data_IF_111638084074
#
_entry.id   IF_111638084074
#
_cell.length_a   1.000
_cell.length_b   1.000
_cell.length_c   1.000
_cell.angle_alpha   90.00
_cell.angle_beta   90.00
_cell.angle_gamma   90.00
#
_symmetry.space_group_name_H-M   'P 1'
#
loop_
_entity.id
_entity.type
_entity.pdbx_description
1 polymer ?
#
# COMPACT_ATOMS: atom_id res chain seq x y z
N UNK A 1 5.51 3.65 12.62
CA UNK A 1 4.47 2.52 12.18
C UNK A 1 3.72 2.51 11.09
N UNK A 2 4.15 1.75 9.91
CA UNK A 2 3.75 1.79 8.66
C UNK A 2 2.44 1.12 7.83
N UNK A 3 1.45 2.09 7.64
CA UNK A 3 0.52 1.00 7.91
C UNK A 3 0.07 1.19 6.16
N UNK A 4 1.28 1.15 5.24
CA UNK A 4 0.67 1.11 3.92
C UNK A 4 2.71 0.34 3.63
N UNK A 5 2.31 -0.85 2.33
CA UNK A 5 3.14 -1.23 1.79
C UNK A 5 4.14 -0.29 1.47
N UNK A 6 5.13 -0.45 1.54
CA UNK A 6 6.59 0.33 1.14
C UNK A 6 7.39 -0.30 0.28
N UNK A 7 7.56 -0.31 -1.03
CA UNK A 7 8.43 -1.13 -1.86
C UNK A 7 10.06 -0.82 -1.50
N UNK A 8 10.08 0.32 -1.15
CA UNK A 8 11.98 0.52 -0.61
C UNK A 8 11.91 -0.17 0.61
N UNK A 9 10.80 -0.52 1.50
CA UNK A 9 11.00 -1.80 2.73
C UNK A 9 11.34 -3.12 1.75
N UNK A 10 10.63 -3.53 1.02
CA UNK A 10 10.24 -4.78 0.29
C UNK A 10 11.96 -4.98 -0.36
N UNK A 11 12.63 -3.84 -0.83
CA UNK A 11 13.34 -4.08 -1.60
C UNK A 11 15.04 -4.08 -0.73
N UNK A 12 14.59 -3.40 0.28
CA UNK A 12 15.74 -3.55 1.26
C UNK A 12 15.93 -5.25 1.96
N UNK A 13 14.52 -5.88 2.52
CA UNK A 13 14.57 -6.77 2.75
C UNK A 13 14.68 -7.77 1.52
N UNK A 14 14.79 -7.85 0.87
CA UNK A 14 15.53 -8.55 -0.34
C UNK A 14 14.27 -9.99 -0.67
N UNK A 15 13.47 -9.86 -0.30
CA UNK A 15 12.63 -10.94 0.23
C UNK A 15 11.10 -10.95 -0.20
N UNK A 16 10.21 -11.62 -1.00
CA UNK A 16 8.88 -11.70 -0.69
C UNK A 16 8.35 -12.80 0.18
N UNK A 17 8.22 -12.68 0.74
CA UNK A 17 7.57 -13.25 2.07
C UNK A 17 6.08 -14.07 2.13
N UNK A 18 5.52 -14.09 0.95
CA UNK A 18 3.85 -14.49 1.24
C UNK A 18 2.96 -13.76 0.40
N UNK A 19 1.73 -14.58 0.02
CA UNK A 19 1.04 -14.22 -1.38
C UNK A 19 1.03 -12.65 -1.22
N UNK A 20 0.46 -12.00 -0.15
CA UNK A 20 0.00 -10.44 0.13
C UNK A 20 1.31 -9.98 -0.48
N UNK A 21 2.54 -9.80 0.22
CA UNK A 21 3.74 -9.27 -0.46
C UNK A 21 3.99 -9.61 -2.00
N UNK A 22 3.84 -10.79 -3.11
CA UNK A 22 3.81 -11.05 -3.68
C UNK A 22 2.50 -10.15 -4.93
N UNK A 23 1.50 -10.06 -4.75
CA UNK A 23 0.45 -9.31 -4.87
C UNK A 23 0.51 -7.67 -5.03
N UNK A 24 0.98 -6.98 -3.94
CA UNK A 24 1.44 -5.85 -3.60
C UNK A 24 2.67 -6.05 -4.82
N UNK A 25 3.91 -6.34 -4.60
CA UNK A 25 4.76 -6.25 -5.77
C UNK A 25 4.57 -6.24 -7.33
N UNK A 26 3.44 -7.08 -7.29
CA UNK A 26 2.77 -7.33 -9.00
C UNK A 26 2.32 -5.98 -9.01
N UNK A 27 1.58 -5.33 -8.38
CA UNK A 27 1.05 -3.98 -8.49
C UNK A 27 1.54 -2.79 -8.89
N UNK A 28 2.83 -2.96 -7.68
CA UNK A 28 4.19 -2.14 -8.22
C UNK A 28 4.98 -1.95 -9.44
N UNK A 29 5.17 -3.31 -9.68
CA UNK A 29 6.39 -3.34 -11.29
C UNK A 29 5.00 -2.66 -12.21
N UNK A 30 3.77 -2.87 -12.32
CA UNK A 30 2.65 -2.18 -13.08
C UNK A 30 3.25 -0.57 -12.89
N UNK A 31 3.16 -0.23 -12.11
CA UNK A 31 2.90 1.24 -11.52
C UNK A 31 4.64 1.70 -11.75
N UNK A 32 5.62 1.24 -11.48
CA UNK A 32 6.77 1.45 -12.23
C UNK A 32 7.03 1.29 -13.69
N UNK A 33 6.45 0.56 -14.13
CA UNK A 33 6.60 0.14 -15.39
C UNK A 33 6.05 1.14 -16.37
N UNK A 34 4.73 2.08 -15.79
CA UNK A 34 4.31 3.38 -16.20
C UNK A 34 5.60 4.77 -15.73
N UNK A 35 5.83 4.73 -14.29
CA UNK A 35 6.76 5.77 -14.41
C UNK A 35 8.04 5.62 -15.01
N UNK A 36 8.52 4.85 -15.18
CA UNK A 36 9.70 4.02 -16.27
C UNK A 36 9.60 5.02 -17.70
N UNK A 37 8.57 5.35 -18.39
CA UNK A 37 8.39 6.08 -19.29
C UNK A 37 8.72 7.27 -19.37
N UNK A 38 8.23 8.06 -18.00
CA UNK A 38 8.53 9.23 -17.80
C UNK A 38 10.06 10.06 -17.05
N UNK A 39 10.51 8.65 -15.95
CA UNK A 39 11.47 8.66 -15.34
C UNK A 39 12.59 7.47 -15.80
N UNK A 40 13.55 7.60 -16.52
CA UNK A 40 14.32 6.01 -16.81
C UNK A 40 15.12 5.54 -15.40
N UNK A 41 15.16 6.58 -14.01
CA UNK A 41 15.67 6.23 -12.82
C UNK A 41 14.74 5.23 -12.03
N UNK A 42 13.84 4.62 -12.77
CA UNK A 42 12.99 3.57 -12.04
C UNK A 42 13.45 2.03 -13.10
N UNK A 43 14.28 2.58 -13.61
CA UNK A 43 14.46 0.77 -14.29
C UNK A 43 15.33 0.25 -13.54
N UNK A 44 16.29 0.58 -12.58
CA UNK A 44 17.00 -0.46 -11.92
C UNK A 44 16.14 -0.98 -11.05
N UNK A 45 15.49 0.18 -10.30
CA UNK A 45 14.12 -0.49 -9.28
C UNK A 45 13.19 -1.63 -9.67
N UNK A 46 13.07 -1.38 -10.37
CA UNK A 46 11.94 -2.65 -11.74
C UNK A 46 12.54 -3.56 -11.80
N UNK A 47 13.49 -3.54 -12.63
CA UNK A 47 14.23 -4.71 -12.76
C UNK A 47 14.80 -5.50 -11.09
N UNK A 48 15.05 -5.22 -9.97
CA UNK A 48 15.23 -5.54 -8.74
C UNK A 48 14.16 -5.91 -8.50
N UNK A 49 12.89 -5.45 -8.34
CA UNK A 49 11.33 -5.90 -8.13
C UNK A 49 10.82 -6.93 -8.75
N UNK A 50 11.15 -7.47 -10.06
CA UNK A 50 10.75 -8.87 -10.89
C UNK A 50 11.52 -9.38 -10.75
N UNK A 51 12.75 -9.20 -10.20
CA UNK A 51 13.73 -10.63 -10.05
C UNK A 51 13.79 -10.86 -8.41
N UNK A 52 12.63 -10.33 -7.58
CA UNK A 52 12.44 -10.84 -6.70
C UNK A 52 10.95 -11.70 -7.21
N UNK A 53 9.91 -10.85 -7.65
CA UNK A 53 8.61 -11.52 -8.05
C UNK A 53 9.11 -12.64 -9.41
N UNK A 54 10.13 -12.96 -10.11
CA UNK A 54 10.22 -14.18 -10.72
C UNK A 54 10.89 -15.32 -9.25
N UNK A 55 11.64 -14.76 -8.61
CA UNK A 55 12.15 -15.88 -7.42
C UNK A 55 10.61 -16.62 -6.90
N UNK A 56 9.80 -15.86 -6.21
CA UNK A 56 8.93 -16.54 -5.89
C UNK A 56 7.84 -16.82 -6.43
N UNK A 57 7.49 -16.15 -7.61
CA UNK A 57 6.93 -17.67 -8.47
C UNK A 57 7.25 -18.97 -8.67
N UNK A 58 8.77 -18.84 -8.89
CA UNK A 58 9.59 -20.30 -9.59
C UNK A 58 9.30 -20.91 -8.29
N UNK A 59 9.60 -20.40 -6.90
CA UNK A 59 9.17 -21.28 -5.49
C UNK A 59 7.90 -21.28 -4.94
N UNK A 60 6.59 -20.91 -5.45
CA UNK A 60 5.51 -21.12 -5.13
C UNK A 60 4.42 -21.77 -5.71
N UNK A 61 4.69 -21.44 -7.44
CA UNK A 61 3.60 -21.14 -8.32
C UNK A 61 4.44 -22.12 -9.47
N UNK A 62 5.78 -22.77 -9.71
CA UNK A 62 5.89 -23.35 -10.99
C UNK A 62 5.18 -24.21 -11.17
N UNK A 63 4.69 -24.80 -12.25
CA UNK A 63 3.78 -26.14 -13.17
C UNK A 63 4.33 -26.75 -12.36
N UNK A 64 5.30 -27.24 -11.93
CA UNK A 64 5.44 -28.91 -11.39
C UNK A 64 4.85 -29.12 -10.38
N UNK A 65 4.69 -28.06 -9.21
CA UNK A 65 4.73 -28.11 -7.76
C UNK A 65 2.51 -28.42 -7.83
N UNK A 66 2.44 -29.47 -7.13
CA UNK A 66 1.10 -29.26 -7.03
C UNK A 66 0.11 -28.52 -6.31
N UNK A 67 -0.18 -27.57 -6.95
CA UNK A 67 -0.90 -26.18 -6.24
C UNK A 67 -2.15 -26.85 -5.52
N UNK A 68 -2.31 -26.42 -4.48
CA UNK A 68 -3.32 -26.75 -3.35
C UNK A 68 -4.58 -25.68 -3.60
N UNK A 69 -5.75 -26.48 -3.37
CA UNK A 69 -6.83 -25.27 -3.30
C UNK A 69 -6.66 -24.26 -2.16
N UNK A 70 -6.29 -24.86 -1.14
CA UNK A 70 -5.71 -23.86 0.06
C UNK A 70 -4.57 -22.78 -0.41
N UNK A 71 -4.08 -22.82 -1.14
CA UNK A 71 -3.02 -21.65 -2.06
C UNK A 71 -3.55 -20.77 -2.92
N UNK A 72 -4.53 -21.60 -3.68
CA UNK A 72 -5.55 -20.35 -4.67
C UNK A 72 -6.29 -19.70 -3.72
N UNK A 73 -7.08 -20.09 -2.82
CA UNK A 73 -7.62 -19.38 -1.44
C UNK A 73 -6.71 -18.25 -1.24
N UNK A 74 -5.93 -18.38 -0.45
CA UNK A 74 -4.47 -17.98 -0.22
C UNK A 74 -4.13 -16.58 -1.07
N UNK A 75 -3.96 -16.93 -2.42
CA UNK A 75 -4.34 -16.09 -3.53
C UNK A 75 -5.25 -15.23 -3.43
N UNK A 76 -6.38 -15.47 -4.17
CA UNK A 76 -7.77 -15.07 -3.81
C UNK A 76 -7.73 -13.82 -2.94
N UNK A 77 -7.09 -13.91 -2.06
CA UNK A 77 -7.27 -13.23 -0.70
C UNK A 77 -6.49 -12.74 -1.01
N UNK A 78 -5.13 -12.68 -1.01
CA UNK A 78 -4.24 -11.22 -1.20
C UNK A 78 -3.92 -10.85 -2.22
N UNK A 79 -4.91 -11.16 -2.88
CA UNK A 79 -5.50 -10.34 -4.16
C UNK A 79 -6.15 -9.37 -4.13
N UNK A 80 -7.44 -10.21 -3.23
CA UNK A 80 -8.41 -9.05 -3.13
C UNK A 80 -7.60 -7.70 -2.14
N UNK A 81 -7.23 -7.75 -1.15
CA UNK A 81 -6.34 -7.49 -0.08
C UNK A 81 -5.46 -6.03 -0.68
N UNK A 82 -4.71 -6.36 -1.76
CA UNK A 82 -3.85 -5.60 -2.37
C UNK A 82 -4.51 -4.50 -3.50
N UNK A 83 -5.68 -5.37 -3.71
CA UNK A 83 -6.75 -4.12 -4.91
C UNK A 83 -7.39 -3.77 -4.31
N UNK A 84 -8.08 -3.86 -2.69
CA UNK A 84 -8.54 -2.11 -1.87
C UNK A 84 -7.44 -1.63 -1.76
N UNK A 85 -6.09 -2.07 -1.19
CA UNK A 85 -5.14 -0.77 -0.92
C UNK A 85 -4.67 0.45 -2.34
N UNK A 86 -4.69 -0.67 -3.51
CA UNK A 86 -4.58 0.33 -4.84
C UNK A 86 -5.82 0.91 -4.92
N UNK A 87 -6.88 0.70 -4.61
CA UNK A 87 -7.85 1.61 -4.93
C UNK A 87 -7.99 2.56 -3.90
N UNK A 88 -7.47 2.47 -2.52
CA UNK A 88 -7.24 3.44 -1.65
C UNK A 88 -6.10 4.55 -2.34
N UNK A 89 -5.50 3.72 -2.48
CA UNK A 89 -3.83 4.77 -3.00
C UNK A 89 -4.43 5.43 -4.54
N UNK A 90 -5.27 5.36 -5.44
CA UNK A 90 -5.87 5.84 -6.43
C UNK A 90 -6.73 6.96 -6.02
N UNK A 91 -7.64 6.78 -4.94
CA UNK A 91 -8.86 7.51 -4.72
C UNK A 91 -8.17 8.87 -4.07
N UNK A 92 -7.01 8.80 -2.76
CA UNK A 92 -6.27 9.26 -2.30
C UNK A 92 -5.77 10.47 -3.53
N UNK A 93 -5.07 9.97 -4.00
CA UNK A 93 -4.19 10.71 -5.53
C UNK A 93 -5.01 11.24 -6.26
N UNK A 94 -6.19 11.03 -6.40
CA UNK A 94 -7.10 11.91 -6.93
C UNK A 94 -7.70 13.12 -6.70
N UNK A 95 -8.25 12.69 -5.04
CA UNK A 95 -8.76 13.21 -3.92
C UNK A 95 -7.57 14.94 -3.76
N UNK A 96 -6.32 14.53 -3.40
CA UNK A 96 -4.91 15.46 -3.51
C UNK A 96 -4.74 16.40 -4.89
N UNK A 97 -4.88 15.34 -5.88
CA UNK A 97 -4.84 16.26 -7.28
C UNK A 97 -5.84 17.23 -7.37
N UNK A 98 -7.43 17.05 -7.26
CA UNK A 98 -7.99 17.87 -7.32
C UNK A 98 -7.95 19.25 -6.54
N UNK A 99 -7.88 18.85 -5.03
CA UNK A 99 -7.81 20.47 -4.10
C UNK A 99 -6.37 20.78 -4.68
N UNK A 100 -5.58 20.61 -5.01
CA UNK A 100 -4.13 21.00 -5.25
C UNK A 100 -4.58 22.35 -6.68
N UNK A 101 -5.55 21.64 -7.56
CA UNK A 101 -6.23 22.33 -9.12
C UNK A 101 -7.14 23.32 -8.25
N UNK A 102 -7.98 23.36 -7.54
CA UNK A 102 -8.54 24.21 -7.06
C UNK A 102 -8.09 25.19 -6.51
N UNK A 103 -6.58 25.05 -5.85
CA UNK A 103 -5.68 26.12 -5.28
C UNK A 103 -4.21 26.52 -6.15
N UNK A 104 -4.49 26.11 -7.58
CA UNK A 104 -3.99 26.67 -8.54
C UNK A 104 -2.10 26.40 -8.12
N UNK A 105 -2.07 25.14 -7.22
CA UNK A 105 -0.66 24.45 -6.97
C UNK A 105 -0.10 23.34 -8.03
N UNK A 106 1.04 22.96 -8.63
CA UNK A 106 1.59 22.14 -9.03
C UNK A 106 2.02 20.98 -8.09
N UNK A 107 2.18 19.84 -8.72
CA UNK A 107 2.74 18.80 -7.77
C UNK A 107 4.11 18.87 -6.88
N UNK A 108 4.81 19.98 -7.57
CA UNK A 108 5.94 20.77 -7.20
C UNK A 108 5.85 21.42 -6.38
N UNK A 109 5.08 21.73 -6.37
CA UNK A 109 4.40 23.45 -4.94
C UNK A 109 4.05 22.42 -4.20
N UNK A 110 3.58 21.48 -4.63
CA UNK A 110 3.08 20.68 -3.28
C UNK A 110 3.57 19.44 -2.62
N UNK A 111 5.14 19.57 -3.21
CA UNK A 111 6.37 18.99 -2.51
C UNK A 111 7.21 20.02 -2.06
N UNK A 112 7.25 20.75 -2.22
CA UNK A 112 8.27 22.04 -1.61
C UNK A 112 7.11 22.58 -0.13
N UNK A 113 6.00 22.20 0.11
CA UNK A 113 5.28 22.47 1.11
C UNK A 113 5.51 21.22 1.66
N UNK A 114 5.30 20.26 1.76
CA UNK A 114 5.96 19.20 2.26
C UNK A 114 7.32 18.55 2.73
N UNK A 115 8.44 19.67 2.42
CA UNK A 115 9.51 19.59 2.12
C UNK A 115 10.68 18.15 1.60
N UNK A 116 9.62 18.28 1.10
CA UNK A 116 10.08 17.19 -0.25
C UNK A 116 10.63 18.52 -1.70
N UNK A 117 12.00 18.00 -2.22
CA UNK A 117 12.16 18.66 -3.25
C UNK A 117 12.96 17.51 -4.24
N UNK A 118 12.44 17.07 -4.39
CA UNK A 118 12.72 15.81 -4.95
C UNK A 118 11.30 15.72 -6.02
N UNK A 119 10.81 15.78 -7.44
CA UNK A 119 9.78 15.89 -8.04
C UNK A 119 9.74 14.46 -8.36
N UNK A 120 10.59 13.53 -8.35
CA UNK A 120 10.84 11.62 -8.51
C UNK A 120 10.00 11.43 -7.64
N UNK A 121 10.26 11.67 -6.04
CA UNK A 121 10.40 11.32 -4.51
C UNK A 121 8.36 11.69 -4.31
N UNK A 122 8.22 12.85 -4.81
CA UNK A 122 6.93 12.98 -4.55
C UNK A 122 5.96 12.22 -5.99
N UNK A 123 6.49 11.88 -6.99
CA UNK A 123 5.46 11.13 -8.12
C UNK A 123 5.62 9.60 -6.79
N UNK A 124 6.44 9.25 -6.30
CA UNK A 124 6.39 7.78 -5.70
C UNK A 124 5.40 8.23 -4.85
N UNK A 125 5.35 9.23 -3.61
CA UNK A 125 4.64 8.81 -2.62
C UNK A 125 2.81 9.27 -3.44
N UNK A 126 2.73 9.99 -4.33
CA UNK A 126 1.80 10.47 -4.59
C UNK A 126 0.82 8.85 -5.41
N UNK A 127 1.81 8.36 -6.20
CA UNK A 127 1.25 7.18 -6.63
C UNK A 127 1.44 5.92 -5.49
N UNK A 128 1.50 6.38 -3.95
CA UNK A 128 2.23 5.00 -3.50
C UNK A 128 3.15 4.17 -3.33
N UNK A 129 4.24 4.21 -4.21
CA UNK A 129 5.48 3.57 -4.20
C UNK A 129 6.09 3.83 -3.21
N UNK A 130 5.91 4.66 -2.79
CA UNK A 130 6.45 5.22 -1.56
C UNK A 130 5.45 5.75 -0.31
N UNK A 131 5.14 5.64 0.80
CA UNK A 131 4.36 5.76 1.91
C UNK A 131 4.36 7.65 2.52
N UNK A 132 3.02 8.29 2.32
CA UNK A 132 3.73 9.18 3.43
C UNK A 132 3.74 9.07 4.54
N UNK A 133 4.92 10.22 5.17
CA UNK A 133 4.47 10.31 6.73
C UNK A 133 3.40 10.40 7.23
N UNK A 134 3.31 10.45 8.65
CA UNK A 134 2.49 11.03 9.29
C UNK A 134 2.48 12.57 8.99
N UNK A 135 3.85 13.44 9.41
CA UNK A 135 3.76 14.67 9.00
C UNK A 135 3.11 14.99 7.64
N UNK A 136 3.91 14.35 6.78
CA UNK A 136 3.06 15.14 5.40
C UNK A 136 1.42 14.99 5.97
N UNK A 137 0.76 13.80 6.32
CA UNK A 137 -0.41 13.11 6.36
C UNK A 137 -0.75 14.31 6.83
N UNK A 138 -0.52 14.77 7.81
CA UNK A 138 -1.38 15.42 8.82
C UNK A 138 -1.23 17.12 7.72
N UNK A 139 0.27 17.22 7.37
CA UNK A 139 -0.21 18.91 6.54
C UNK A 139 -1.31 18.67 5.14
N UNK A 140 -1.06 17.92 4.95
CA UNK A 140 -2.41 17.51 3.39
C UNK A 140 -3.89 17.71 4.32
N UNK A 141 -4.17 17.15 5.05
CA UNK A 141 -5.05 17.44 6.25
C UNK A 141 -5.65 18.94 6.22
N UNK A 142 -4.24 19.37 7.00
CA UNK A 142 -4.43 20.84 7.59
C UNK A 142 -4.82 21.85 6.09
N UNK A 143 -3.94 21.47 5.02
CA UNK A 143 -3.65 22.26 3.81
C UNK A 143 -4.93 22.49 2.71
N UNK A 144 -5.22 20.99 2.38
CA UNK A 144 -6.15 20.97 1.95
C UNK A 144 -7.65 20.49 1.96
N UNK A 145 -7.62 20.16 3.50
CA UNK A 145 -9.20 20.30 4.39
C UNK A 145 -9.81 19.08 3.87
N UNK A 146 -8.88 18.01 3.43
CA UNK A 146 -9.15 16.57 3.32
C UNK A 146 -9.21 15.55 4.49
N UNK A 147 -10.37 14.68 4.48
CA UNK A 147 -10.20 14.37 5.45
C UNK A 147 -9.44 12.95 5.63
N UNK A 148 -9.15 12.86 7.15
CA UNK A 148 -8.02 11.99 7.49
C UNK A 148 -7.99 10.28 7.03
N UNK A 149 -9.76 9.97 7.45
CA UNK A 149 -9.79 8.72 6.61
C UNK A 149 -10.22 8.47 5.24
N UNK A 150 -9.71 9.88 4.35
CA UNK A 150 -9.61 9.78 3.17
C UNK A 150 -7.70 9.50 2.93
N UNK A 151 -7.21 10.01 3.74
CA UNK A 151 -5.51 9.67 4.30
C UNK A 151 -4.87 8.91 4.24
N UNK A 152 -5.32 7.96 5.02
CA UNK A 152 -5.22 6.93 5.62
C UNK A 152 -5.88 5.80 5.68
N UNK A 153 -5.27 4.48 5.53
CA UNK A 153 -6.19 3.05 5.48
C UNK A 153 -7.22 2.83 6.71
N UNK A 154 -8.07 2.74 6.75
CA UNK A 154 -9.58 2.67 7.96
C UNK A 154 -9.46 1.46 8.19
N UNK A 155 -8.82 0.44 6.76
CA UNK A 155 -9.05 -1.08 7.40
C UNK A 155 -7.79 -2.08 8.20
N UNK A 156 -7.91 -3.19 8.87
CA UNK A 156 -6.42 -3.69 9.70
C UNK A 156 -6.59 -5.17 8.52
N UNK A 157 -5.39 -5.40 8.53
CA UNK A 157 -4.64 -6.58 8.78
C UNK A 157 -5.43 -8.17 8.89
N UNK A 158 -6.33 -8.74 8.33
CA UNK A 158 -6.56 -10.00 9.19
C UNK A 158 -6.11 -10.72 9.69
N UNK A 159 -4.76 -10.88 9.91
CA UNK A 159 -3.63 -11.18 10.95
C UNK A 159 -3.85 -10.26 12.31
N UNK A 160 -4.02 -8.75 12.21
CA UNK A 160 -4.19 -8.04 13.70
C UNK A 160 -5.51 -8.19 14.01
N UNK A 161 -6.45 -8.35 13.18
CA UNK A 161 -8.22 -8.38 13.08
C UNK A 161 -8.15 -10.01 13.88
N UNK A 162 -7.90 -10.88 13.96
CA UNK A 162 -7.59 -12.14 14.31
C UNK A 162 -7.47 -11.83 15.82
N UNK A 163 -5.87 -11.51 16.06
CA UNK A 163 -5.08 -11.14 17.12
C UNK A 163 -6.41 -10.16 17.99
N UNK A 164 -6.28 -9.06 17.77
CA UNK A 164 -7.68 -8.21 18.17
C UNK A 164 -8.51 -8.87 18.75
N UNK A 165 -9.03 -9.80 18.02
CA UNK A 165 -10.31 -10.45 18.66
C UNK A 165 -9.91 -11.45 19.41
N UNK A 166 -9.35 -11.93 19.47
CA UNK A 166 -8.51 -13.16 20.33
C UNK A 166 -8.15 -12.52 21.86
N UNK A 167 -7.43 -11.23 21.54
CA UNK A 167 -7.13 -10.86 22.90
C UNK A 167 -8.68 -10.34 23.59
N UNK A 168 -8.92 -9.75 22.54
CA UNK A 168 -10.93 -8.92 23.50
C UNK A 168 -11.74 -10.21 24.19
N UNK A 169 -11.78 -11.08 23.26
CA UNK A 169 -12.41 -12.55 23.60
C UNK A 169 -11.65 -13.43 24.95
N UNK A 170 -10.06 -13.07 25.52
CA UNK A 170 -9.39 -13.33 26.37
C UNK A 170 -9.48 -12.33 27.70
N UNK A 171 -9.88 -11.16 27.65
CA UNK A 171 -9.94 -10.52 28.81
C UNK A 171 -11.58 -10.43 29.35
N UNK A 172 -12.20 -10.73 28.63
CA UNK A 172 -13.74 -11.11 28.70
C UNK A 172 -14.28 -9.67 29.77
N UNK A 173 -14.16 -8.81 29.03
CA UNK A 173 -14.71 -7.64 29.79
C UNK A 173 -16.03 -6.79 29.24
N UNK A 174 -17.20 -7.13 30.31
CA UNK A 174 -18.23 -6.87 29.56
C UNK A 174 -18.28 -5.18 29.30
N UNK A 175 -17.39 -4.18 28.80
CA UNK A 175 -17.38 -2.95 28.73
C UNK A 175 -16.99 -2.76 27.28
N UNK A 176 -15.78 -3.75 27.13
CA UNK A 176 -15.24 -3.59 25.58
C UNK A 176 -15.94 -4.86 24.86
N UNK A 177 -16.82 -4.20 23.84
CA UNK A 177 -17.87 -4.47 22.77
C UNK A 177 -17.37 -4.06 21.38
N UNK A 178 -16.78 -5.17 21.08
CA UNK A 178 -16.36 -4.96 19.23
C UNK A 178 -17.62 -5.15 18.25
N UNK A 179 -18.58 -4.22 17.63
CA UNK A 179 -19.14 -4.96 16.54
C UNK A 179 -18.63 -5.31 15.76
N UNK A 180 -19.08 -6.30 14.59
CA UNK A 180 -19.04 -7.04 13.81
C UNK A 180 -18.34 -6.11 12.24
N UNK A 181 -18.96 -4.81 12.46
CA UNK A 181 -18.39 -3.89 11.33
C UNK A 181 -16.81 -3.20 11.77
N UNK A 182 -16.69 -3.08 13.24
CA UNK A 182 -15.48 -2.07 13.77
C UNK A 182 -14.21 -3.08 13.41
N UNK A 183 -14.41 -4.54 12.98
CA UNK A 183 -13.33 -5.45 12.12
C UNK A 183 -13.83 -5.65 10.78
N UNK A 184 -14.63 -5.25 9.97
CA UNK A 184 -15.13 -5.72 9.06
C UNK A 184 -14.22 -6.55 7.58
N UNK A 185 -14.96 -7.64 7.93
CA UNK A 185 -14.74 -8.24 6.79
C UNK A 185 -15.29 -8.64 5.47
N UNK A 186 -14.90 -8.13 4.52
CA UNK A 186 -15.52 -8.30 2.61
C UNK A 186 -14.25 -9.44 3.03
#
# INVERSE_FOLDING_TARGET
>A
MSIQFDISQLLETGEIKNELDFERALIADRKLRVLSKEDPTYKPLRKQLRDLIELYENENWNAESKISEKKIRESDIATSIAEKERLFIQRRKELIRKKLKNLHLTQQDFGAILGHNSKSYISELMNGVSPFSLKDLIVINRLLKIDLTDLVPTFLPQSDRIKIRTTIKKLDNPNLKLSTDDLELA
#
